data_IF_872965428315
#
_entry.id   IF_872965428315
#
_cell.length_a   1.000
_cell.length_b   1.000
_cell.length_c   1.000
_cell.angle_alpha   90.00
_cell.angle_beta   90.00
_cell.angle_gamma   90.00
#
_symmetry.space_group_name_H-M   'P 1'
#
loop_
_entity.id
_entity.type
_entity.pdbx_description
1 polymer ?
#
# COMPACT_ATOMS: atom_id res chain seq x y z
N UNK A 1 -15.85 13.06 26.18
CA UNK A 1 -15.92 13.16 24.68
C UNK A 1 -14.28 12.80 24.93
N UNK A 2 -14.36 11.63 24.56
CA UNK A 2 -12.79 11.17 24.02
C UNK A 2 -12.39 11.42 22.53
N UNK A 3 -11.78 12.87 23.08
CA UNK A 3 -11.28 13.04 21.39
C UNK A 3 -9.83 11.80 21.23
N UNK A 4 -10.91 10.55 20.02
CA UNK A 4 -10.10 9.96 19.58
C UNK A 4 -8.46 10.21 18.97
N UNK A 5 -7.20 9.87 19.93
CA UNK A 5 -6.16 10.15 19.51
C UNK A 5 -5.59 9.62 18.16
N UNK A 6 -5.55 10.56 17.05
CA UNK A 6 -5.14 10.41 16.21
C UNK A 6 -3.20 9.95 16.29
N UNK A 7 -3.22 8.41 15.87
CA UNK A 7 -1.67 8.32 15.95
C UNK A 7 -0.86 8.09 14.58
N UNK A 8 0.19 8.67 14.73
CA UNK A 8 0.82 8.88 14.01
C UNK A 8 1.74 7.42 13.58
N UNK A 9 2.29 6.59 12.55
CA UNK A 9 2.57 5.49 12.18
C UNK A 9 3.22 5.41 11.15
N UNK A 10 4.36 4.72 11.41
CA UNK A 10 5.36 4.71 10.11
C UNK A 10 5.47 3.33 9.77
N UNK A 11 6.70 2.86 8.86
CA UNK A 11 6.94 1.59 8.51
C UNK A 11 7.71 1.00 9.51
N UNK A 12 8.48 1.56 10.05
CA UNK A 12 9.69 1.37 11.59
C UNK A 12 8.49 0.21 12.88
N UNK A 13 7.20 0.54 12.93
CA UNK A 13 6.26 0.36 13.82
C UNK A 13 5.67 -1.03 13.54
N UNK A 14 6.51 -1.83 12.16
CA UNK A 14 5.62 -3.31 11.85
C UNK A 14 6.31 -4.05 11.59
N UNK A 15 8.12 -3.66 11.93
CA UNK A 15 9.34 -4.38 11.64
C UNK A 15 9.05 -5.52 12.63
N UNK A 16 8.36 -6.19 13.44
CA UNK A 16 8.05 -6.96 14.73
C UNK A 16 7.36 -7.98 13.74
N UNK A 17 6.80 -7.82 12.93
CA UNK A 17 5.93 -8.38 12.06
C UNK A 17 6.46 -9.73 11.48
N UNK A 18 6.27 -11.06 11.81
CA UNK A 18 7.09 -12.02 11.06
C UNK A 18 7.33 -12.32 9.48
N UNK A 19 6.05 -11.75 9.06
CA UNK A 19 5.11 -11.96 7.92
C UNK A 19 5.55 -10.84 6.81
N UNK A 20 6.55 -10.02 7.25
CA UNK A 20 6.84 -8.49 6.57
C UNK A 20 8.24 -8.62 5.99
N UNK A 21 8.58 -8.45 4.64
CA UNK A 21 10.08 -7.96 4.31
C UNK A 21 9.94 -6.65 4.17
N UNK A 22 11.31 -5.76 4.64
CA UNK A 22 11.43 -4.49 4.38
C UNK A 22 12.64 -3.83 3.58
N UNK A 23 13.06 -2.74 3.53
CA UNK A 23 14.14 -1.84 3.64
C UNK A 23 14.23 -0.85 4.76
N UNK A 24 14.81 -0.77 5.19
CA UNK A 24 15.29 0.18 6.30
C UNK A 24 13.23 0.67 6.87
N UNK A 25 13.17 2.10 6.74
CA UNK A 25 11.87 2.34 6.85
C UNK A 25 11.92 2.91 5.34
N UNK A 26 11.56 2.61 4.55
CA UNK A 26 11.29 3.58 3.21
C UNK A 26 10.57 2.14 2.75
N UNK A 27 10.57 1.00 2.87
CA UNK A 27 9.62 0.21 2.33
C UNK A 27 9.85 -1.35 2.93
N UNK A 28 8.27 -1.98 2.51
CA UNK A 28 7.64 -2.94 3.29
C UNK A 28 6.94 -3.62 1.59
N UNK A 29 6.89 -5.14 2.37
CA UNK A 29 5.82 -6.03 1.67
C UNK A 29 5.55 -7.25 1.71
N UNK A 30 4.49 -7.47 2.21
CA UNK A 30 3.17 -8.40 3.00
C UNK A 30 2.33 -8.90 2.31
N UNK A 31 1.73 -10.10 2.04
CA UNK A 31 0.38 -10.67 1.71
C UNK A 31 -0.74 -10.91 3.15
N UNK A 32 -0.02 -11.08 4.04
CA UNK A 32 -0.77 -11.98 5.40
C UNK A 32 -0.87 -10.64 6.08
N UNK A 33 -2.46 -10.46 6.72
CA UNK A 33 -2.84 -9.28 7.38
C UNK A 33 -3.65 -9.81 8.76
N UNK A 34 -3.83 -11.32 9.05
CA UNK A 34 -4.48 -12.14 9.93
C UNK A 34 -3.90 -11.56 11.18
N UNK A 35 -2.96 -11.47 11.55
CA UNK A 35 -2.21 -11.55 12.76
C UNK A 35 -2.28 -9.70 13.17
N UNK A 36 -2.58 -8.93 11.87
CA UNK A 36 -2.85 -7.33 12.21
C UNK A 36 -3.76 -7.38 13.10
N UNK A 37 -4.07 -6.88 14.48
CA UNK A 37 -5.45 -6.28 14.88
C UNK A 37 -5.61 -5.04 14.46
N UNK A 38 -6.96 -5.14 14.63
CA UNK A 38 -8.25 -3.91 13.74
C UNK A 38 -7.45 -2.83 15.40
N UNK A 39 -6.95 -1.64 14.46
CA UNK A 39 -6.82 -0.72 15.06
C UNK A 39 -7.99 -0.15 15.84
N UNK A 40 -8.38 -0.07 17.13
CA UNK A 40 -9.26 1.18 17.58
C UNK A 40 -9.77 2.28 17.06
N UNK A 41 -8.20 2.89 17.07
CA UNK A 41 -7.95 4.43 16.60
C UNK A 41 -7.28 4.69 15.18
N UNK A 42 -7.87 6.11 14.71
CA UNK A 42 -7.76 6.38 14.07
C UNK A 42 -6.15 6.08 13.59
N UNK A 43 -5.77 6.54 12.25
CA UNK A 43 -4.31 6.26 12.30
C UNK A 43 -4.02 7.11 11.00
N UNK A 44 -2.78 7.78 10.90
CA UNK A 44 -2.45 8.54 9.82
C UNK A 44 -0.93 7.54 9.64
N UNK A 45 -0.99 7.62 8.32
CA UNK A 45 0.49 6.70 7.58
C UNK A 45 1.50 7.63 7.00
N UNK A 46 2.57 7.32 7.54
CA UNK A 46 3.60 8.69 7.08
C UNK A 46 4.24 7.64 5.70
N UNK A 47 3.15 6.87 5.04
CA UNK A 47 3.40 6.06 3.73
C UNK A 47 2.80 6.15 2.90
N UNK A 48 2.47 5.61 1.89
CA UNK A 48 1.83 5.77 0.69
C UNK A 48 1.28 3.77 1.07
N UNK A 49 -0.15 3.17 1.01
CA UNK A 49 -0.01 1.99 1.35
C UNK A 49 -0.90 1.62 -0.45
N UNK A 50 -0.25 0.56 -0.50
CA UNK A 50 -0.42 -0.21 -2.06
C UNK A 50 -1.41 -1.57 -1.91
N UNK A 51 -2.67 -1.80 -2.42
CA UNK A 51 -2.95 -2.94 -1.55
C UNK A 51 -4.02 -3.51 -2.94
N UNK A 52 -4.20 -4.73 -2.67
CA UNK A 52 -4.90 -5.64 -4.09
C UNK A 52 -6.01 -6.92 -3.13
N UNK A 53 -7.03 -6.44 -3.30
CA UNK A 53 -7.74 -7.14 -2.52
C UNK A 53 -8.10 -8.13 -3.74
N UNK A 54 -7.98 -9.49 -3.11
CA UNK A 54 -7.94 -10.94 -3.79
C UNK A 54 -8.73 -11.89 -3.29
N UNK A 55 -9.35 -11.70 -1.89
CA UNK A 55 -10.67 -12.62 -1.67
C UNK A 55 -11.02 -11.44 -0.30
N UNK A 56 -12.81 -11.96 -0.25
CA UNK A 56 -13.65 -11.04 0.78
C UNK A 56 -13.44 -9.90 0.96
N UNK A 57 -13.21 -9.25 1.85
CA UNK A 57 -14.01 -7.76 1.78
C UNK A 57 -13.33 -7.00 3.25
N UNK A 58 -13.14 -5.61 3.08
CA UNK A 58 -12.55 -4.81 4.38
C UNK A 58 -13.40 -3.36 4.31
N UNK A 59 -13.67 -3.46 5.70
CA UNK A 59 -14.67 -1.51 5.73
C UNK A 59 -13.89 -0.98 6.15
N UNK A 60 -13.46 0.45 5.70
CA UNK A 60 -12.25 1.20 6.13
C UNK A 60 -13.07 2.49 6.15
N UNK A 61 -12.24 3.72 6.96
CA UNK A 61 -12.59 4.64 6.73
C UNK A 61 -11.58 5.24 6.67
N UNK A 62 -11.54 5.94 5.37
CA UNK A 62 -10.76 6.92 4.61
C UNK A 62 -10.73 8.48 5.07
N UNK A 63 -9.78 9.31 5.82
CA UNK A 63 -10.16 11.08 6.12
C UNK A 63 -11.91 10.71 6.56
N UNK A 64 -12.24 10.23 7.25
CA UNK A 64 -13.48 10.13 7.68
C UNK A 64 -14.89 9.52 6.57
N UNK A 65 -14.73 9.51 5.43
CA UNK A 65 -15.32 8.85 4.73
C UNK A 65 -15.34 7.20 4.77
N UNK A 66 -16.42 6.40 5.02
CA UNK A 66 -16.53 4.99 4.74
C UNK A 66 -16.09 4.71 3.47
N UNK A 67 -15.45 3.52 3.42
CA UNK A 67 -15.20 3.05 2.11
C UNK A 67 -15.45 1.22 2.36
N UNK A 68 -15.37 0.59 1.08
CA UNK A 68 -15.76 -0.97 1.44
C UNK A 68 -14.69 -1.63 0.58
N UNK A 69 -13.26 -2.35 0.39
CA UNK A 69 -12.66 -2.51 -0.35
C UNK A 69 -13.22 -4.37 -0.50
N UNK A 70 -13.28 -4.64 -1.84
CA UNK A 70 -14.04 -5.97 -2.29
C UNK A 70 -12.73 -6.95 -3.14
N UNK A 71 -12.94 -8.42 -3.38
CA UNK A 71 -12.06 -8.66 -4.46
C UNK A 71 -11.95 -8.09 -5.44
N UNK A 72 -10.97 -8.14 -6.39
CA UNK A 72 -10.94 -7.68 -7.22
C UNK A 72 -11.11 -5.95 -7.62
N UNK A 73 -10.23 -5.16 -6.60
CA UNK A 73 -10.36 -3.89 -6.03
C UNK A 73 -8.67 -3.70 -5.68
N UNK A 74 -8.05 -2.20 -6.25
CA UNK A 74 -7.35 -1.68 -5.92
C UNK A 74 -7.19 -1.02 -4.95
N UNK A 75 -6.93 -0.68 -3.76
CA UNK A 75 -7.09 0.38 -2.84
C UNK A 75 -5.56 0.84 -2.90
N UNK A 76 -5.39 2.44 -2.44
CA UNK A 76 -4.62 3.35 -3.01
C UNK A 76 -4.44 3.82 -1.58
N UNK A 77 -3.91 4.14 -0.42
CA UNK A 77 -3.89 5.14 0.59
C UNK A 77 -2.81 5.81 0.38
N UNK A 78 -2.67 7.43 0.74
CA UNK A 78 -1.35 8.39 0.07
C UNK A 78 -0.70 8.69 1.41
N UNK A 79 0.23 9.38 2.22
CA UNK A 79 1.05 9.74 3.13
C UNK A 79 -0.04 10.96 3.27
N UNK A 80 -0.02 10.61 4.65
CA UNK A 80 -0.95 11.87 5.63
C UNK A 80 -2.18 11.40 5.43
N UNK A 81 -2.66 10.34 4.66
CA UNK A 81 -4.14 10.54 4.71
C UNK A 81 -4.65 9.24 6.45
N UNK A 82 -5.74 9.74 7.04
CA UNK A 82 -6.10 9.04 8.09
C UNK A 82 -6.79 8.17 8.06
N UNK A 83 -6.72 6.50 8.52
CA UNK A 83 -7.20 5.36 8.33
C UNK A 83 -7.87 4.79 9.55
N UNK A 84 -8.96 4.14 9.40
CA UNK A 84 -9.41 3.32 10.18
C UNK A 84 -9.92 2.24 9.66
N UNK A 85 -9.71 0.72 10.07
CA UNK A 85 -9.95 -0.11 9.80
C UNK A 85 -11.23 -0.78 10.38
N UNK A 86 -12.65 -0.44 10.04
CA UNK A 86 -13.85 -1.10 10.58
C UNK A 86 -14.26 -2.40 10.75
N UNK A 87 -13.82 -3.07 9.67
CA UNK A 87 -14.16 -4.48 9.96
C UNK A 87 -13.74 -5.43 8.66
N UNK A 88 -13.80 -6.50 8.76
CA UNK A 88 -13.12 -7.50 7.51
C UNK A 88 -13.72 -9.14 7.34
N UNK A 89 -13.45 -9.33 6.59
CA UNK A 89 -14.41 -10.95 6.66
C UNK A 89 -12.62 -11.33 6.71
N UNK A 90 -13.46 -12.81 7.64
CA UNK A 90 -12.46 -13.94 7.62
C UNK A 90 -11.50 -14.81 6.98
N UNK A 91 -12.36 -14.42 5.63
CA UNK A 91 -11.61 -14.66 4.71
C UNK A 91 -11.01 -13.38 3.57
N UNK A 92 -10.91 -12.35 3.96
CA UNK A 92 -10.03 -11.58 3.45
C UNK A 92 -8.43 -11.60 3.37
N UNK A 93 -8.10 -11.51 2.40
CA UNK A 93 -6.58 -11.58 1.61
C UNK A 93 -6.32 -10.48 0.35
N UNK A 94 -4.87 -10.53 0.94
CA UNK A 94 -4.50 -9.24 -0.59
C UNK A 94 -3.20 -9.15 -0.20
N UNK A 95 -2.46 -8.29 -0.88
CA UNK A 95 -0.82 -8.18 -1.60
C UNK A 95 -0.58 -7.13 -0.90
N UNK A 96 -0.01 -6.56 -0.26
CA UNK A 96 0.39 -5.22 0.48
C UNK A 96 1.78 -4.34 0.23
N UNK A 97 2.09 -3.57 -0.24
CA UNK A 97 3.27 -3.03 -0.34
C UNK A 97 3.09 -1.57 0.12
N UNK A 98 3.73 -0.80 1.52
CA UNK A 98 4.35 0.16 1.44
C UNK A 98 5.31 0.72 1.40
N UNK A 99 5.34 2.45 1.15
CA UNK A 99 6.36 3.34 0.37
C UNK A 99 6.68 4.46 1.14
N UNK A 100 7.56 4.36 1.98
CA UNK A 100 7.77 5.91 2.72
C UNK A 100 7.82 7.31 1.79
N UNK A 101 7.16 8.42 2.19
CA UNK A 101 7.04 9.46 2.25
C UNK A 101 8.80 9.86 1.18
N UNK A 102 9.69 9.72 1.90
CA UNK A 102 11.09 9.72 1.49
C UNK A 102 11.67 8.78 0.36
N UNK A 103 11.14 8.11 0.33
CA UNK A 103 11.08 6.63 -0.84
C UNK A 103 10.49 7.24 -2.14
N UNK A 104 9.33 8.08 -1.85
CA UNK A 104 8.52 8.20 -3.00
C UNK A 104 8.93 9.67 -3.67
N UNK A 105 9.59 10.56 -2.67
CA UNK A 105 9.94 11.93 -3.15
C UNK A 105 11.59 11.47 -3.48
N UNK A 106 12.60 10.15 -3.43
CA UNK A 106 13.47 9.79 -4.70
C UNK A 106 13.35 9.05 -6.02
N UNK A 107 11.56 9.18 -6.01
CA UNK A 107 11.05 8.34 -7.19
C UNK A 107 10.60 9.38 -8.04
N UNK A 108 9.66 10.69 -7.64
CA UNK A 108 8.80 11.32 -8.20
C UNK A 108 9.43 12.27 -8.63
N UNK A 109 10.85 12.92 -8.56
CA UNK A 109 10.84 13.48 -9.63
C UNK A 109 11.45 13.08 -11.08
N UNK A 110 11.45 11.87 -11.08
CA UNK A 110 11.65 11.55 -12.51
C UNK A 110 10.33 10.77 -13.10
N UNK A 111 9.16 11.38 -12.33
CA UNK A 111 7.91 10.94 -12.44
C UNK A 111 6.93 11.83 -12.90
N UNK A 112 7.67 13.59 -13.46
CA UNK A 112 6.72 14.47 -13.26
C UNK A 112 5.53 14.48 -14.12
N UNK A 113 4.92 13.17 -15.23
CA UNK A 113 4.13 12.82 -15.55
C UNK A 113 2.79 11.96 -14.79
N UNK A 114 3.57 11.48 -13.43
CA UNK A 114 2.50 10.68 -12.91
C UNK A 114 2.12 11.89 -12.04
N UNK A 115 1.96 12.99 -11.55
CA UNK A 115 1.29 14.26 -10.87
C UNK A 115 -0.06 14.19 -10.76
N UNK A 116 -0.57 13.72 -12.06
CA UNK A 116 -1.93 13.95 -12.32
C UNK A 116 -2.64 12.46 -11.71
N UNK A 117 -2.24 11.25 -11.70
CA UNK A 117 -2.44 10.42 -11.25
C UNK A 117 -2.90 10.41 -9.46
N UNK A 118 -1.93 11.60 -8.41
CA UNK A 118 -2.23 11.66 -7.30
C UNK A 118 -3.77 11.97 -6.73
N UNK A 119 -3.63 13.03 -8.20
CA UNK A 119 -5.16 13.50 -7.74
C UNK A 119 -6.11 12.36 -7.69
N UNK A 120 -5.87 11.88 -9.04
CA UNK A 120 -7.15 10.85 -9.20
C UNK A 120 -7.19 9.68 -7.74
N UNK A 121 -6.04 9.37 -7.54
CA UNK A 121 -5.68 8.32 -5.98
C UNK A 121 -6.94 8.97 -5.16
N UNK A 122 -6.64 10.20 -4.83
CA UNK A 122 -7.14 10.93 -4.10
C UNK A 122 -8.69 11.33 -3.58
N UNK A 123 -9.40 11.57 -5.25
CA UNK A 123 -10.71 11.31 -5.37
C UNK A 123 -11.25 9.85 -5.90
N UNK A 124 -10.40 8.79 -5.80
CA UNK A 124 -10.93 7.54 -5.96
C UNK A 124 -9.58 6.81 -5.83
N UNK A 125 -10.04 6.16 -4.25
CA UNK A 125 -8.94 5.35 -3.17
C UNK A 125 -8.59 3.74 -3.58
N UNK A 126 -10.36 3.87 -3.98
CA UNK A 126 -10.39 2.01 -4.44
C UNK A 126 -11.36 1.99 -5.86
N UNK A 127 -10.65 1.40 -6.40
CA UNK A 127 -10.85 1.31 -8.05
C UNK A 127 -10.81 -0.07 -8.49
N UNK A 128 -12.21 -0.55 -8.78
CA UNK A 128 -12.28 -1.96 -10.05
C UNK A 128 -11.46 -2.43 -10.95
N UNK A 129 -10.04 -3.55 -10.86
CA UNK A 129 -9.12 -3.88 -11.66
C UNK A 129 -9.90 -5.20 -12.56
N UNK A 130 -9.06 -4.87 -13.62
CA UNK A 130 -9.39 -6.62 -14.42
C UNK A 130 -9.06 -7.64 -13.93
N UNK A 131 -9.18 -8.89 -14.26
CA UNK A 131 -8.46 -10.30 -13.64
C UNK A 131 -6.92 -9.94 -14.25
N UNK A 132 -7.12 -9.09 -15.52
CA UNK A 132 -5.45 -8.94 -16.00
C UNK A 132 -4.38 -7.83 -15.40
N UNK A 133 -5.48 -7.20 -14.70
CA UNK A 133 -4.34 -5.71 -13.93
C UNK A 133 -4.00 -6.43 -12.77
N UNK A 134 -5.05 -7.39 -12.10
CA UNK A 134 -5.04 -8.28 -11.21
C UNK A 134 -3.67 -8.90 -11.16
N UNK A 135 -3.48 -9.74 -12.15
CA UNK A 135 -2.87 -10.38 -12.34
C UNK A 135 -1.47 -9.94 -12.64
N UNK A 136 -1.45 -9.19 -13.45
CA UNK A 136 0.09 -8.16 -13.31
C UNK A 136 0.44 -7.34 -11.92
N UNK A 137 -0.76 -6.98 -11.14
CA UNK A 137 -0.12 -5.92 -9.99
C UNK A 137 0.51 -7.66 -9.33
N UNK A 138 0.22 -8.82 -8.95
CA UNK A 138 0.97 -10.21 -8.36
C UNK A 138 2.04 -10.43 -8.57
N UNK A 139 2.48 -10.00 -10.19
CA UNK A 139 3.88 -11.02 -10.48
C UNK A 139 4.71 -9.54 -9.76
N UNK A 140 4.46 -8.04 -10.09
CA UNK A 140 5.00 -7.02 -9.70
C UNK A 140 5.51 -7.13 -8.20
N UNK A 141 4.30 -7.82 -7.59
CA UNK A 141 4.48 -7.94 -6.10
C UNK A 141 5.38 -9.06 -5.56
N UNK A 142 5.46 -10.21 -6.41
CA UNK A 142 5.96 -11.06 -6.22
C UNK A 142 7.77 -11.17 -6.88
N UNK A 143 7.78 -10.09 -7.75
CA UNK A 143 9.16 -9.80 -8.26
C UNK A 143 9.80 -9.19 -7.13
N UNK A 144 9.17 -7.94 -7.02
CA UNK A 144 9.88 -6.83 -5.56
C UNK A 144 10.01 -7.84 -4.15
N UNK A 145 9.05 -8.47 -3.96
CA UNK A 145 9.88 -9.22 -2.55
C UNK A 145 10.79 -10.32 -2.56
N UNK A 146 10.82 -10.83 -4.24
CA UNK A 146 11.81 -11.74 -4.59
C UNK A 146 13.15 -10.85 -3.90
N UNK A 147 13.21 -9.76 -4.34
CA UNK A 147 14.34 -8.65 -4.66
C UNK A 147 14.62 -8.26 -2.92
N UNK A 148 13.30 -7.78 -2.50
CA UNK A 148 13.96 -7.24 -1.40
C UNK A 148 14.43 -8.25 0.06
N UNK A 149 14.26 -9.27 -0.24
CA UNK A 149 14.93 -10.88 0.86
C UNK A 149 15.95 -10.92 0.39
N UNK A 150 16.68 -10.04 -0.72
CA UNK A 150 18.27 -10.43 -0.99
C UNK A 150 19.06 -8.95 -0.26
N UNK A 151 19.20 -9.36 1.04
CA UNK A 151 19.49 -8.73 2.13
C UNK A 151 21.21 -7.99 1.43
N UNK A 152 21.90 -9.02 0.77
CA UNK A 152 23.06 -9.06 0.70
C UNK A 152 23.52 -8.35 -0.93
N UNK A 153 22.34 -8.21 -1.31
CA UNK A 153 22.48 -7.49 -2.52
C UNK A 153 22.71 -5.96 -2.71
N UNK A 154 24.16 -5.32 -2.93
CA UNK A 154 24.40 -4.02 -2.86
C UNK A 154 23.07 -2.92 -3.67
N UNK A 155 22.17 -3.40 -4.74
CA UNK A 155 21.62 -2.78 -5.26
C UNK A 155 20.38 -2.93 -5.02
N UNK A 156 20.05 -3.26 -3.93
CA UNK A 156 18.62 -4.21 -3.59
C UNK A 156 17.55 -3.17 -3.66
N UNK A 157 18.03 -1.57 -3.36
CA UNK A 157 16.98 -0.61 -3.27
C UNK A 157 16.95 0.08 -4.35
N UNK A 158 17.82 0.59 -5.16
CA UNK A 158 18.03 0.81 -6.85
C UNK A 158 17.18 -0.32 -7.35
N UNK A 159 17.12 -1.67 -7.86
CA UNK A 159 16.14 -2.28 -8.28
C UNK A 159 14.81 -2.37 -8.07
N UNK A 160 14.47 -2.20 -6.46
CA UNK A 160 12.82 -2.17 -6.04
C UNK A 160 12.82 -0.30 -6.24
N UNK A 161 13.39 0.71 -6.29
CA UNK A 161 12.71 1.69 -6.93
C UNK A 161 12.74 1.85 -8.19
N UNK A 162 13.11 1.11 -9.47
CA UNK A 162 13.00 0.70 -10.33
C UNK A 162 11.59 0.36 -10.95
N UNK A 163 11.56 -1.00 -10.03
CA UNK A 163 10.39 -1.79 -10.35
C UNK A 163 9.00 -1.05 -9.66
N UNK A 164 9.31 -0.36 -8.73
CA UNK A 164 8.41 0.92 -8.29
C UNK A 164 7.72 1.74 -9.32
N UNK A 165 9.48 2.52 -9.67
CA UNK A 165 8.28 3.04 -10.81
C UNK A 165 7.78 2.35 -12.05
N UNK A 166 7.75 1.60 -12.30
CA UNK A 166 7.52 0.40 -13.00
C UNK A 166 5.76 0.28 -13.43
N UNK A 167 5.51 0.04 -11.99
CA UNK A 167 4.25 -0.18 -11.16
C UNK A 167 3.21 0.84 -11.35
N UNK A 168 4.25 2.12 -10.55
CA UNK A 168 3.15 3.63 -10.52
C UNK A 168 2.94 3.78 -12.07
N UNK A 169 3.74 3.16 -12.63
CA UNK A 169 3.07 3.98 -14.56
C UNK A 169 1.93 2.67 -14.78
N UNK A 170 2.17 1.48 -14.25
CA UNK A 170 0.74 0.48 -14.77
C UNK A 170 -0.22 0.62 -14.03
N UNK A 171 -0.38 1.58 -12.69
CA UNK A 171 -1.13 2.04 -11.69
C UNK A 171 -1.67 3.22 -12.61
N UNK A 172 -0.90 4.44 -13.15
CA UNK A 172 -1.75 5.63 -13.92
C UNK A 172 -2.25 4.44 -15.03
N UNK A 173 -2.14 3.65 -15.71
CA UNK A 173 -3.12 3.21 -17.04
C UNK A 173 -4.15 2.66 -16.15
N UNK A 174 -4.60 1.91 -15.03
CA UNK A 174 -5.96 1.53 -14.41
C UNK A 174 -6.58 3.16 -14.16
N UNK A 175 -6.10 4.01 -14.26
CA UNK A 175 -6.64 5.35 -13.99
C UNK A 175 -7.07 6.26 -14.84
N UNK A 176 -6.74 5.98 -16.09
CA UNK A 176 -6.71 6.26 -17.33
C UNK A 176 -8.42 6.32 -17.72
#
# INVERSE_FOLDING_TARGET
>A
MDTKRIRNVDISQIHHLPMIDFIGNDFAIFNDIKDMPLSSYPTRLNAACLTVCLKGWCKLELNLQQCEMREGMLGIILPDQIVLQRERSEDFSGLFIAVSRDFMDMVIPTMQQLFPMFFMIKERPLVHITPEESQSFQEYHSFLWSKVKLKDNPFRKEITQGLLLALFYEIYNIYQ
#
